data_IF_669874358489
#
_entry.id   IF_669874358489
#
_cell.length_a   1.000
_cell.length_b   1.000
_cell.length_c   1.000
_cell.angle_alpha   90.00
_cell.angle_beta   90.00
_cell.angle_gamma   90.00
#
_symmetry.space_group_name_H-M   'P 1'
#
loop_
_entity.id
_entity.type
_entity.pdbx_description
1 polymer ?
#
# COMPACT_ATOMS: atom_id res chain seq x y z
N UNK A 1 11.98 52.07 -42.98
CA UNK A 1 12.27 51.91 -44.36
C UNK A 1 13.78 50.09 -43.91
N UNK A 2 12.46 49.18 -44.28
CA UNK A 2 12.37 48.06 -45.53
C UNK A 2 13.29 46.77 -45.45
N UNK A 3 12.70 45.89 -44.99
CA UNK A 3 11.93 45.07 -45.79
C UNK A 3 12.61 44.51 -47.11
N UNK A 4 12.46 42.88 -47.09
CA UNK A 4 12.93 42.26 -48.04
C UNK A 4 14.27 41.37 -48.76
N UNK A 5 14.95 40.76 -48.90
CA UNK A 5 14.36 39.22 -49.48
C UNK A 5 15.08 38.34 -48.94
N UNK A 6 14.99 36.88 -48.90
CA UNK A 6 14.92 36.10 -48.84
C UNK A 6 13.67 35.02 -48.91
N UNK A 7 13.32 34.50 -49.93
CA UNK A 7 11.52 33.48 -49.93
C UNK A 7 13.01 32.73 -50.40
N UNK A 8 12.38 30.93 -50.17
CA UNK A 8 11.99 29.52 -50.71
C UNK A 8 13.59 29.02 -51.24
N UNK A 9 13.71 27.95 -51.17
CA UNK A 9 13.66 26.53 -51.13
C UNK A 9 14.23 25.90 -50.80
N UNK A 10 13.19 24.86 -50.19
CA UNK A 10 13.47 23.26 -49.75
C UNK A 10 12.40 22.45 -49.87
N UNK A 11 12.25 22.06 -51.62
CA UNK A 11 11.65 20.93 -51.89
C UNK A 11 11.94 19.85 -51.32
N UNK A 12 11.50 18.91 -50.76
CA UNK A 12 11.66 17.39 -50.85
C UNK A 12 12.71 16.73 -50.17
N UNK A 13 12.65 16.40 -49.15
CA UNK A 13 12.50 15.36 -48.71
C UNK A 13 12.04 14.87 -47.11
N UNK A 14 10.58 14.35 -47.91
CA UNK A 14 9.55 13.86 -47.17
C UNK A 14 10.34 12.77 -46.57
N UNK A 15 11.48 12.67 -45.47
CA UNK A 15 11.49 11.71 -44.78
C UNK A 15 10.47 11.88 -43.59
N UNK A 16 9.53 10.98 -43.97
CA UNK A 16 8.86 11.03 -42.90
C UNK A 16 9.10 10.04 -41.86
N UNK A 17 9.97 11.01 -41.20
CA UNK A 17 9.87 11.17 -39.21
C UNK A 17 8.65 11.14 -38.70
N UNK A 18 8.38 10.52 -38.25
CA UNK A 18 6.73 9.75 -37.08
C UNK A 18 7.25 11.33 -35.87
N UNK A 19 7.39 12.25 -36.94
CA UNK A 19 7.34 14.02 -35.76
C UNK A 19 5.96 14.43 -35.78
N UNK A 20 5.40 14.66 -34.76
CA UNK A 20 4.17 15.61 -34.29
C UNK A 20 3.38 15.60 -35.94
N UNK A 21 2.07 15.65 -36.16
CA UNK A 21 1.28 16.23 -37.16
C UNK A 21 1.38 17.49 -37.01
N UNK A 22 1.32 18.37 -37.99
CA UNK A 22 1.34 19.77 -38.16
C UNK A 22 -0.23 19.76 -39.14
N UNK A 23 -0.98 20.63 -38.86
CA UNK A 23 -2.18 20.36 -39.44
C UNK A 23 -1.79 22.47 -40.03
N UNK A 24 -2.69 22.68 -41.34
CA UNK A 24 -2.88 24.38 -41.84
C UNK A 24 -4.13 24.06 -41.29
N UNK A 25 -4.59 25.63 -40.65
CA UNK A 25 -5.43 26.65 -40.41
C UNK A 25 -6.23 26.25 -38.88
N UNK A 26 -6.90 26.46 -38.09
CA UNK A 26 -7.51 25.95 -36.56
C UNK A 26 -7.74 25.32 -36.30
N UNK A 27 -7.75 24.59 -35.38
CA UNK A 27 -8.22 23.15 -34.51
C UNK A 27 -9.57 23.50 -34.27
N UNK A 28 -9.70 21.70 -35.55
CA UNK A 28 -11.25 21.46 -35.26
C UNK A 28 -11.95 21.83 -33.76
N UNK A 29 -13.11 21.60 -33.89
CA UNK A 29 -14.09 22.20 -32.76
C UNK A 29 -14.81 20.95 -32.15
N UNK A 30 -14.82 19.82 -32.23
CA UNK A 30 -15.62 18.55 -32.14
C UNK A 30 -16.63 18.83 -30.60
N UNK A 31 -17.65 18.20 -30.64
CA UNK A 31 -18.38 17.87 -29.82
C UNK A 31 -17.79 17.27 -28.56
N UNK A 32 -17.82 17.58 -27.07
CA UNK A 32 -17.06 17.25 -25.99
C UNK A 32 -18.54 16.13 -24.94
N UNK A 33 -18.29 14.92 -24.60
CA UNK A 33 -18.64 14.12 -23.90
C UNK A 33 -20.01 15.13 -22.99
N UNK A 34 -21.22 14.63 -22.82
CA UNK A 34 -22.36 15.66 -22.16
C UNK A 34 -22.70 14.86 -20.99
N UNK A 35 -23.04 16.03 -19.83
CA UNK A 35 -23.00 15.37 -18.75
C UNK A 35 -21.85 14.44 -18.01
N UNK A 36 -20.29 15.11 -18.03
CA UNK A 36 -19.08 14.83 -17.52
C UNK A 36 -18.88 14.84 -16.06
N UNK A 37 -18.77 13.57 -15.46
CA UNK A 37 -18.64 13.14 -14.15
C UNK A 37 -16.70 13.29 -14.38
N UNK A 38 -16.20 14.18 -13.72
CA UNK A 38 -14.63 14.51 -13.19
C UNK A 38 -14.06 13.11 -12.02
N UNK A 39 -15.45 13.39 -11.10
CA UNK A 39 -15.18 12.06 -10.57
C UNK A 39 -14.94 10.34 -10.81
N UNK A 40 -16.20 10.51 -11.49
CA UNK A 40 -16.06 8.79 -12.51
C UNK A 40 -14.66 8.58 -13.30
N UNK A 41 -14.52 9.59 -13.41
CA UNK A 41 -13.64 9.34 -15.01
C UNK A 41 -11.72 8.91 -13.60
N UNK A 42 -11.95 9.05 -12.86
CA UNK A 42 -10.56 9.03 -11.68
C UNK A 42 -10.14 7.55 -11.53
N UNK A 43 -9.18 7.28 -11.43
CA UNK A 43 -8.41 5.86 -11.46
C UNK A 43 -7.32 5.81 -12.66
N UNK A 44 -6.40 4.52 -13.08
CA UNK A 44 -5.70 4.30 -14.37
C UNK A 44 -6.50 4.40 -15.48
N UNK A 45 -5.78 4.89 -16.59
CA UNK A 45 -6.21 4.46 -18.19
C UNK A 45 -4.74 4.24 -18.42
N UNK A 46 -4.90 3.42 -19.64
CA UNK A 46 -3.67 2.44 -20.30
C UNK A 46 -3.73 3.85 -21.81
N UNK A 47 -2.97 3.75 -22.77
CA UNK A 47 -3.11 4.05 -23.34
C UNK A 47 -3.43 3.04 -24.87
N UNK A 48 -4.21 3.35 -25.67
CA UNK A 48 -4.46 1.85 -26.76
C UNK A 48 -3.89 2.18 -27.59
N UNK A 49 -4.01 3.62 -28.56
CA UNK A 49 -3.79 4.28 -29.64
C UNK A 49 -3.50 5.96 -29.37
N UNK A 50 -2.72 6.44 -30.29
CA UNK A 50 -2.45 8.54 -30.43
C UNK A 50 -1.97 8.51 -31.38
N UNK A 51 -2.21 9.76 -31.87
CA UNK A 51 -1.25 10.90 -32.26
C UNK A 51 -0.30 10.59 -31.57
N UNK A 52 1.23 11.14 -32.65
CA UNK A 52 2.19 11.18 -32.48
C UNK A 52 2.35 12.13 -31.82
N UNK A 53 3.05 11.98 -30.66
CA UNK A 53 3.49 12.59 -29.30
C UNK A 53 4.60 12.80 -29.43
N UNK A 54 5.75 13.72 -29.47
CA UNK A 54 7.16 13.61 -29.47
C UNK A 54 7.71 13.66 -27.74
N UNK A 55 6.80 13.73 -26.75
CA UNK A 55 7.46 13.44 -25.56
C UNK A 55 7.22 12.57 -24.83
N UNK A 56 5.97 11.23 -25.90
CA UNK A 56 6.06 10.00 -25.28
C UNK A 56 6.84 8.70 -25.71
N UNK A 57 7.84 8.54 -25.52
CA UNK A 57 9.32 7.94 -26.27
C UNK A 57 9.42 6.45 -26.03
N UNK A 58 8.59 5.88 -24.92
CA UNK A 58 8.78 4.70 -24.13
C UNK A 58 7.24 3.81 -24.80
N UNK A 59 7.33 2.55 -23.89
CA UNK A 59 6.13 1.32 -23.76
C UNK A 59 5.34 1.86 -23.23
N UNK A 60 3.94 1.18 -22.56
CA UNK A 60 2.87 0.96 -21.39
C UNK A 60 2.49 1.90 -20.95
N UNK A 61 2.33 3.14 -21.58
CA UNK A 61 2.04 4.47 -21.85
C UNK A 61 0.52 4.33 -20.74
N UNK A 62 0.58 5.18 -19.55
CA UNK A 62 -0.68 5.11 -18.69
C UNK A 62 -0.61 6.33 -17.84
N UNK A 63 -2.14 6.87 -17.89
CA UNK A 63 -1.97 8.36 -17.47
C UNK A 63 -2.74 7.95 -15.70
N UNK A 64 -2.91 8.15 -14.59
CA UNK A 64 -3.73 8.02 -13.78
C UNK A 64 -4.28 9.27 -12.78
N UNK A 65 -5.27 9.47 -12.93
CA UNK A 65 -6.39 10.81 -12.05
C UNK A 65 -6.40 10.51 -10.88
N UNK A 66 -5.83 11.18 -9.79
CA UNK A 66 -7.22 11.44 -8.33
C UNK A 66 -7.29 12.84 -8.22
N UNK A 67 -8.24 12.94 -7.85
CA UNK A 67 -9.04 13.53 -7.18
C UNK A 67 -8.28 14.28 -5.72
N UNK A 68 -8.18 16.17 -5.72
CA UNK A 68 -7.66 16.59 -4.43
C UNK A 68 -9.10 17.23 -3.55
N UNK A 69 -8.57 17.67 -2.60
CA UNK A 69 -9.01 18.49 -2.15
C UNK A 69 -9.66 19.51 -2.07
N UNK A 70 -8.81 20.14 -2.72
CA UNK A 70 -9.38 21.45 -3.69
C UNK A 70 -10.34 21.54 -5.33
N UNK A 71 -11.03 20.26 -4.80
CA UNK A 71 -11.18 20.11 -6.57
C UNK A 71 -10.51 20.25 -7.92
N UNK A 72 -8.88 20.25 -7.69
CA UNK A 72 -8.26 20.03 -9.12
C UNK A 72 -8.26 19.00 -9.12
N UNK A 73 -7.82 18.07 -10.29
CA UNK A 73 -7.29 16.89 -10.06
C UNK A 73 -5.55 16.63 -10.26
N UNK A 74 -5.07 15.66 -9.76
CA UNK A 74 -3.64 15.58 -9.82
C UNK A 74 -3.80 14.19 -10.93
N UNK A 75 -2.54 14.72 -12.15
CA UNK A 75 -2.66 14.03 -13.25
C UNK A 75 -1.27 13.40 -13.20
N UNK A 76 -0.58 11.93 -13.23
CA UNK A 76 0.28 11.14 -13.07
C UNK A 76 0.23 10.28 -14.48
N UNK A 77 0.92 10.84 -15.58
CA UNK A 77 1.84 9.71 -16.52
C UNK A 77 3.11 9.31 -16.59
N UNK A 78 3.08 8.30 -16.55
CA UNK A 78 4.40 7.23 -16.97
C UNK A 78 4.61 6.21 -17.92
N UNK A 79 5.81 5.76 -18.32
CA UNK A 79 5.89 4.98 -19.29
C UNK A 79 7.08 4.26 -19.35
N UNK A 80 7.78 3.01 -19.84
CA UNK A 80 8.69 2.44 -19.53
C UNK A 80 9.52 2.23 -20.85
N UNK A 81 10.17 3.16 -20.34
CA UNK A 81 11.44 3.30 -21.47
C UNK A 81 12.52 2.33 -21.77
N UNK A 82 12.92 2.00 -23.21
CA UNK A 82 14.12 0.77 -23.83
C UNK A 82 14.83 0.46 -23.12
N UNK A 83 15.40 1.15 -21.64
CA UNK A 83 16.22 1.29 -20.83
C UNK A 83 15.93 0.08 -19.19
N UNK A 84 14.39 0.03 -19.77
CA UNK A 84 13.53 -0.57 -18.41
C UNK A 84 13.24 0.38 -17.56
N UNK A 85 13.57 1.63 -17.49
CA UNK A 85 13.20 2.50 -16.74
C UNK A 85 12.12 3.07 -16.45
N UNK A 86 11.44 3.19 -15.96
CA UNK A 86 10.00 4.46 -15.45
C UNK A 86 10.23 5.73 -16.04
N UNK A 87 9.95 6.50 -17.17
CA UNK A 87 9.54 7.87 -17.04
C UNK A 87 8.55 8.23 -16.67
N UNK A 88 8.32 9.50 -16.03
CA UNK A 88 7.42 9.89 -15.46
C UNK A 88 7.30 11.23 -14.85
N UNK A 89 5.47 11.60 -15.17
CA UNK A 89 5.38 12.85 -15.12
C UNK A 89 4.28 13.41 -14.38
N UNK A 90 4.26 14.55 -13.17
CA UNK A 90 2.83 14.87 -12.48
C UNK A 90 2.48 16.19 -12.97
N UNK A 91 1.47 16.52 -13.05
CA UNK A 91 0.88 17.74 -13.37
C UNK A 91 -0.81 17.72 -12.37
N UNK A 92 -1.31 18.97 -12.69
CA UNK A 92 -2.74 19.33 -11.93
C UNK A 92 -3.30 20.02 -13.59
N UNK A 93 -4.67 19.10 -13.67
CA UNK A 93 -5.88 19.23 -14.22
C UNK A 93 -7.21 20.21 -13.55
N UNK A 94 -7.54 21.56 -14.28
CA UNK A 94 -8.55 21.70 -13.67
C UNK A 94 -9.89 21.68 -14.86
N UNK A 95 -11.40 21.48 -14.74
CA UNK A 95 -12.62 22.24 -15.29
C UNK A 95 -12.57 23.80 -15.69
N UNK A 96 -12.12 23.53 -17.08
CA UNK A 96 -12.20 24.98 -17.92
C UNK A 96 -13.44 26.04 -17.38
N UNK A 97 -14.39 25.22 -17.55
CA UNK A 97 -16.02 25.71 -17.18
C UNK A 97 -16.93 24.68 -16.80
N UNK A 98 -17.49 25.00 -15.75
CA UNK A 98 -18.53 24.27 -15.09
C UNK A 98 -19.76 23.87 -15.80
N UNK A 99 -19.78 24.35 -17.06
CA UNK A 99 -20.98 24.29 -17.72
C UNK A 99 -20.61 23.17 -19.07
N UNK A 100 -19.09 22.89 -19.35
CA UNK A 100 -18.66 21.96 -19.73
C UNK A 100 -17.61 21.54 -19.67
N UNK A 101 -17.66 20.57 -18.30
CA UNK A 101 -16.93 19.71 -17.19
C UNK A 101 -16.31 18.38 -18.52
N UNK A 102 -16.45 18.23 -19.32
CA UNK A 102 -15.58 17.47 -20.41
C UNK A 102 -14.44 18.23 -20.68
N UNK A 103 -14.30 19.46 -20.96
CA UNK A 103 -13.22 20.52 -21.17
C UNK A 103 -12.16 20.62 -19.81
N UNK A 104 -11.03 20.13 -19.75
CA UNK A 104 -9.94 20.34 -18.81
C UNK A 104 -8.82 21.03 -19.39
N UNK A 105 -8.33 22.44 -18.48
CA UNK A 105 -6.54 22.82 -18.61
C UNK A 105 -5.44 21.82 -17.47
N UNK A 106 -4.62 21.34 -18.34
CA UNK A 106 -3.95 20.54 -17.42
C UNK A 106 -2.34 21.68 -17.77
N UNK A 107 -2.25 21.47 -16.92
CA UNK A 107 -0.25 22.30 -16.60
C UNK A 107 0.29 20.91 -15.63
N UNK A 108 1.50 20.94 -16.44
CA UNK A 108 2.67 20.28 -15.86
C UNK A 108 3.97 20.86 -15.40
N UNK A 109 4.24 22.12 -16.03
CA UNK A 109 5.20 23.09 -15.45
C UNK A 109 5.00 24.45 -15.11
N UNK A 110 4.80 25.07 -14.17
CA UNK A 110 4.69 26.02 -13.41
C UNK A 110 5.49 27.48 -14.82
N UNK A 111 4.72 28.50 -15.57
CA UNK A 111 4.67 29.28 -16.24
C UNK A 111 4.36 29.07 -17.28
N UNK A 112 3.92 27.61 -17.94
CA UNK A 112 4.06 27.13 -18.67
C UNK A 112 2.27 27.51 -19.34
N UNK A 113 1.82 27.86 -20.65
CA UNK A 113 0.64 27.66 -20.64
C UNK A 113 -0.57 26.34 -20.99
N UNK A 114 -1.13 26.53 -19.86
CA UNK A 114 -2.10 25.16 -19.87
C UNK A 114 -2.95 24.32 -20.43
N UNK A 115 -2.47 22.73 -21.35
CA UNK A 115 -3.20 22.80 -22.58
C UNK A 115 -4.49 21.93 -22.28
N UNK A 116 -5.04 22.14 -23.25
CA UNK A 116 -6.83 21.80 -23.36
C UNK A 116 -6.76 20.32 -23.51
N UNK A 117 -7.69 19.59 -22.72
CA UNK A 117 -7.83 18.11 -22.92
C UNK A 117 -9.21 17.86 -22.73
N UNK A 118 -9.52 17.36 -23.52
CA UNK A 118 -11.18 17.55 -24.08
C UNK A 118 -11.51 15.66 -24.29
N UNK A 119 -12.34 15.27 -23.49
CA UNK A 119 -13.18 14.31 -23.34
C UNK A 119 -13.73 14.50 -24.39
N UNK A 120 -13.72 14.01 -25.40
CA UNK A 120 -14.82 13.39 -26.60
C UNK A 120 -16.26 12.79 -26.29
N UNK A 121 -15.77 10.92 -25.70
CA UNK A 121 -16.38 10.12 -25.31
C UNK A 121 -16.07 9.51 -24.32
N UNK A 122 -16.72 9.10 -23.42
CA UNK A 122 -16.45 8.24 -22.22
C UNK A 122 -17.73 7.35 -21.93
N UNK A 123 -17.09 6.07 -21.30
CA UNK A 123 -17.92 5.02 -21.01
C UNK A 123 -17.68 4.62 -18.99
N UNK A 124 -16.19 5.47 -18.96
CA UNK A 124 -15.64 5.57 -17.58
C UNK A 124 -15.85 4.12 -17.15
N UNK A 125 -16.14 2.88 -17.65
CA UNK A 125 -15.63 1.88 -17.28
C UNK A 125 -14.59 1.03 -18.25
N UNK A 126 -15.00 1.30 -19.56
CA UNK A 126 -14.06 0.67 -20.43
C UNK A 126 -12.67 1.39 -21.24
N UNK A 127 -13.59 2.26 -21.47
CA UNK A 127 -12.57 3.44 -22.94
C UNK A 127 -12.90 5.22 -22.79
N UNK A 128 -12.21 5.84 -22.94
CA UNK A 128 -11.98 7.10 -22.96
C UNK A 128 -11.51 7.46 -24.31
N UNK A 129 -12.24 8.64 -25.26
CA UNK A 129 -11.13 9.38 -26.55
C UNK A 129 -11.41 10.83 -26.19
N UNK A 130 -10.45 10.93 -26.09
CA UNK A 130 -9.58 12.52 -25.70
C UNK A 130 -8.73 12.78 -26.87
N UNK A 131 -9.28 14.27 -26.96
CA UNK A 131 -8.69 15.30 -27.94
C UNK A 131 -8.08 16.79 -27.26
N UNK A 132 -6.84 16.69 -28.09
CA UNK A 132 -6.12 18.22 -27.28
C UNK A 132 -5.50 19.29 -28.79
N UNK A 133 -5.98 20.09 -28.56
CA UNK A 133 -5.19 21.10 -29.90
C UNK A 133 -4.70 22.43 -29.12
N UNK A 134 -3.36 22.55 -29.91
CA UNK A 134 -2.91 24.18 -30.03
C UNK A 134 -2.82 25.05 -31.13
N UNK A 135 -3.91 25.82 -31.49
CA UNK A 135 -3.80 27.02 -32.57
C UNK A 135 -2.79 27.84 -32.45
N UNK A 136 -2.23 27.90 -33.39
CA UNK A 136 -1.24 29.26 -33.28
C UNK A 136 -1.76 30.14 -34.55
N UNK A 137 -2.11 31.20 -33.66
CA UNK A 137 -2.34 32.11 -34.93
C UNK A 137 -3.51 32.09 -36.14
N UNK A 138 -4.47 30.91 -36.09
CA UNK A 138 -4.90 30.40 -37.04
C UNK A 138 -4.54 29.93 -38.20
N UNK A 139 -2.83 29.86 -37.85
CA UNK A 139 -2.39 29.80 -39.53
C UNK A 139 -1.81 27.89 -39.53
N UNK A 140 -1.76 27.36 -38.34
CA UNK A 140 -1.76 26.20 -38.30
C UNK A 140 -2.23 25.95 -36.81
N UNK A 141 -2.01 24.45 -37.04
CA UNK A 141 -2.42 23.96 -35.41
C UNK A 141 -1.36 22.49 -34.74
N UNK A 142 -1.41 22.36 -33.81
CA UNK A 142 -0.66 20.45 -33.26
C UNK A 142 -1.77 20.14 -32.84
N UNK A 143 -2.07 18.58 -32.96
CA UNK A 143 -3.15 18.09 -32.28
C UNK A 143 -2.55 17.03 -31.76
N UNK A 144 -3.51 16.52 -30.74
CA UNK A 144 -3.07 15.53 -30.51
C UNK A 144 -4.36 14.40 -29.92
N UNK A 145 -4.71 13.42 -30.05
CA UNK A 145 -5.69 12.71 -29.46
C UNK A 145 -5.06 10.84 -28.87
N UNK A 146 -5.94 10.30 -27.62
CA UNK A 146 -5.60 9.37 -27.40
C UNK A 146 -6.80 8.56 -27.25
N UNK A 147 -6.94 7.50 -27.68
CA UNK A 147 -8.05 6.21 -27.44
C UNK A 147 -6.83 5.71 -26.34
N UNK A 148 -7.75 5.92 -24.56
CA UNK A 148 -7.89 5.33 -23.24
C UNK A 148 -8.54 3.76 -23.05
N UNK A 149 -8.02 3.00 -22.30
CA UNK A 149 -8.72 2.07 -21.57
C UNK A 149 -8.27 1.65 -20.53
N UNK A 150 -8.97 1.24 -19.53
CA UNK A 150 -9.18 0.57 -18.13
C UNK A 150 -8.61 -0.76 -18.19
N UNK A 151 -8.23 -1.63 -19.63
CA UNK A 151 -7.44 -2.55 -19.70
C UNK A 151 -6.72 -2.16 -20.25
N UNK A 152 -5.42 -2.88 -20.71
CA UNK A 152 -4.41 -3.09 -21.75
C UNK A 152 -4.73 -3.13 -22.89
N UNK A 153 -5.50 -3.90 -23.35
CA UNK A 153 -6.75 -4.46 -24.64
C UNK A 153 -7.55 -3.51 -24.63
N UNK A 154 -8.41 -3.06 -25.45
CA UNK A 154 -9.71 -2.60 -26.16
C UNK A 154 -10.22 -3.62 -26.85
N UNK A 155 -11.58 -3.56 -26.88
CA UNK A 155 -12.55 -4.61 -27.93
C UNK A 155 -12.02 -3.80 -29.38
N UNK A 156 -11.83 -4.88 -30.05
CA UNK A 156 -11.80 -3.89 -31.57
C UNK A 156 -13.48 -2.86 -32.72
N UNK A 157 -14.45 -3.67 -31.54
CA UNK A 157 -15.42 -3.24 -32.08
C UNK A 157 -15.88 -1.46 -31.67
N UNK A 158 -15.32 -1.58 -29.60
CA UNK A 158 -15.30 0.17 -29.58
C UNK A 158 -14.60 0.52 -29.88
N UNK A 159 -12.91 -0.18 -30.44
CA UNK A 159 -12.34 0.55 -31.41
C UNK A 159 -11.89 1.09 -32.40
N UNK A 160 -12.85 0.32 -33.09
CA UNK A 160 -13.90 0.77 -34.40
C UNK A 160 -14.94 2.25 -34.42
N UNK A 161 -15.49 2.07 -33.61
CA UNK A 161 -16.34 3.00 -33.02
C UNK A 161 -15.63 4.43 -33.04
N UNK A 162 -14.54 4.12 -31.84
CA UNK A 162 -13.70 5.41 -31.74
C UNK A 162 -13.22 5.95 -32.57
N UNK A 163 -12.40 5.40 -33.59
CA UNK A 163 -12.19 5.90 -34.50
C UNK A 163 -13.12 6.97 -35.79
N UNK A 164 -14.58 6.41 -35.64
CA UNK A 164 -15.28 7.00 -36.41
C UNK A 164 -15.68 8.05 -36.04
N UNK A 165 -15.77 8.34 -34.74
CA UNK A 165 -16.27 9.58 -33.99
C UNK A 165 -14.66 10.56 -34.21
N UNK A 166 -13.49 10.29 -34.18
CA UNK A 166 -12.61 10.97 -34.59
C UNK A 166 -12.84 11.59 -35.80
N UNK A 167 -12.78 10.83 -36.63
CA UNK A 167 -12.53 10.98 -38.48
C UNK A 167 -14.13 12.42 -38.03
N UNK A 168 -15.44 11.92 -37.56
CA UNK A 168 -16.82 12.65 -37.24
C UNK A 168 -16.25 14.15 -36.74
N UNK A 169 -14.79 14.21 -35.69
CA UNK A 169 -14.59 15.28 -35.25
C UNK A 169 -13.69 15.74 -36.36
N UNK A 170 -13.38 15.52 -37.20
CA UNK A 170 -12.35 16.14 -37.95
C UNK A 170 -10.79 16.10 -38.08
N UNK A 171 -11.00 14.76 -36.85
CA UNK A 171 -9.28 14.30 -36.90
C UNK A 171 -8.83 13.41 -37.76
N UNK A 172 -8.17 13.46 -38.32
CA UNK A 172 -7.36 12.64 -39.27
C UNK A 172 -6.68 11.41 -38.47
N UNK A 173 -6.96 9.98 -38.86
CA UNK A 173 -6.53 8.97 -38.09
C UNK A 173 -5.22 8.32 -38.83
N UNK A 174 -4.92 8.88 -40.22
CA UNK A 174 -3.76 8.42 -40.75
C UNK A 174 -2.60 8.47 -40.34
N UNK A 175 -2.83 8.78 -39.19
CA UNK A 175 -1.41 8.38 -38.22
C UNK A 175 -1.26 8.30 -37.40
N UNK A 176 -2.73 7.97 -36.52
CA UNK A 176 -3.12 7.01 -35.56
C UNK A 176 -2.26 5.83 -35.13
N UNK A 177 -1.37 5.69 -34.04
CA UNK A 177 -0.28 4.78 -33.28
C UNK A 177 -1.01 3.95 -32.36
N UNK A 178 -0.87 2.39 -32.56
CA UNK A 178 -0.97 1.84 -31.55
C UNK A 178 0.28 1.16 -31.03
N UNK A 179 0.17 1.88 -29.30
CA UNK A 179 0.35 2.26 -28.50
C UNK A 179 0.60 0.81 -27.67
N UNK A 180 2.34 0.09 -27.71
CA UNK A 180 2.63 -0.91 -27.01
C UNK A 180 2.43 -1.44 -25.56
N UNK A 181 1.46 -2.26 -25.27
CA UNK A 181 0.87 -2.56 -24.16
C UNK A 181 1.51 -4.03 -23.80
N UNK A 182 2.73 -4.62 -24.21
CA UNK A 182 2.89 -5.52 -23.87
C UNK A 182 4.00 -6.01 -22.96
N UNK A 183 4.34 -6.98 -21.96
CA UNK A 183 5.55 -6.67 -21.90
C UNK A 183 5.32 -5.66 -20.44
N UNK A 184 3.81 -5.38 -20.51
CA UNK A 184 3.89 -4.12 -19.17
C UNK A 184 3.46 -4.58 -17.88
N UNK A 185 3.18 -5.73 -17.50
CA UNK A 185 3.61 -6.20 -16.32
C UNK A 185 4.93 -4.93 -16.05
N UNK A 186 4.62 -4.05 -15.00
CA UNK A 186 5.65 -3.88 -13.95
C UNK A 186 6.42 -5.34 -13.99
N UNK A 187 7.82 -4.53 -13.99
CA UNK A 187 8.88 -5.71 -13.45
C UNK A 187 8.09 -6.63 -12.10
N UNK A 188 7.30 -6.92 -11.91
CA UNK A 188 6.37 -7.34 -10.51
C UNK A 188 7.53 -6.86 -10.02
N UNK A 189 7.35 -6.03 -8.98
CA UNK A 189 8.24 -5.88 -7.73
C UNK A 189 8.76 -6.61 -6.79
N UNK A 190 9.38 -7.28 -7.56
CA UNK A 190 10.45 -8.61 -7.03
C UNK A 190 9.01 -9.20 -5.63
N UNK A 191 9.16 -10.50 -5.79
CA UNK A 191 8.41 -10.69 -4.51
C UNK A 191 8.65 -12.01 -4.04
N UNK A 192 9.23 -11.87 -2.69
CA UNK A 192 9.43 -13.35 -1.83
C UNK A 192 8.55 -14.03 -1.43
N UNK A 193 7.81 -14.90 -2.28
CA UNK A 193 6.56 -15.79 -2.47
C UNK A 193 6.86 -16.94 -1.58
N UNK A 194 7.97 -17.10 -0.80
CA UNK A 194 8.14 -18.05 0.88
C UNK A 194 8.54 -17.12 2.23
N UNK A 195 7.77 -16.29 2.53
CA UNK A 195 8.38 -15.44 3.62
C UNK A 195 8.59 -16.65 5.01
N UNK A 196 9.60 -16.07 5.56
CA UNK A 196 9.64 -16.52 6.96
C UNK A 196 9.42 -15.65 8.22
N UNK A 197 8.74 -15.66 8.70
CA UNK A 197 8.78 -14.93 10.20
C UNK A 197 8.97 -14.99 11.42
N UNK A 198 10.21 -13.98 11.89
CA UNK A 198 10.43 -14.97 13.02
C UNK A 198 9.09 -14.49 14.55
N UNK A 199 8.52 -15.52 15.49
CA UNK A 199 8.33 -15.31 16.49
C UNK A 199 8.73 -15.00 17.49
N UNK A 200 9.14 -14.35 18.34
CA UNK A 200 9.56 -13.84 20.01
C UNK A 200 9.38 -14.91 20.79
N UNK A 201 9.86 -15.99 21.34
CA UNK A 201 9.44 -16.30 22.32
C UNK A 201 9.77 -15.83 23.73
N UNK A 202 8.62 -16.06 24.83
CA UNK A 202 8.77 -15.43 26.14
C UNK A 202 8.85 -16.77 27.32
N UNK A 203 9.96 -15.81 28.58
CA UNK A 203 10.01 -16.97 29.19
C UNK A 203 8.79 -17.19 30.10
N UNK A 204 8.49 -19.13 30.75
CA UNK A 204 8.18 -18.83 31.61
C UNK A 204 7.92 -18.67 32.83
N UNK A 205 6.83 -18.33 33.60
CA UNK A 205 6.80 -17.88 35.02
C UNK A 205 7.32 -18.49 35.77
N UNK A 206 7.23 -20.17 35.77
CA UNK A 206 7.91 -20.89 36.27
C UNK A 206 8.77 -21.93 35.49
N UNK A 207 10.12 -21.27 35.04
CA UNK A 207 10.69 -22.22 34.19
C UNK A 207 11.03 -24.07 34.62
N UNK A 208 11.21 -24.60 33.55
CA UNK A 208 11.25 -26.06 33.86
C UNK A 208 12.33 -26.64 32.97
N UNK A 209 13.32 -27.39 33.40
CA UNK A 209 14.41 -28.60 32.07
C UNK A 209 13.48 -28.80 30.90
N UNK A 210 14.00 -27.85 29.78
CA UNK A 210 13.14 -28.12 28.76
C UNK A 210 11.85 -27.28 28.48
N UNK A 211 11.51 -26.65 29.22
CA UNK A 211 10.36 -25.64 28.86
C UNK A 211 10.86 -24.22 29.88
N UNK A 212 11.70 -23.15 29.02
CA UNK A 212 12.13 -22.56 29.81
C UNK A 212 11.73 -21.21 28.97
N UNK A 213 11.20 -21.31 27.93
CA UNK A 213 10.41 -20.32 26.99
C UNK A 213 8.94 -21.02 26.00
N UNK A 214 8.24 -20.33 26.31
CA UNK A 214 6.95 -20.25 25.30
C UNK A 214 6.69 -19.61 24.08
N UNK A 215 5.63 -20.42 23.14
CA UNK A 215 5.09 -19.20 22.09
C UNK A 215 3.90 -20.34 21.67
N UNK A 216 2.60 -19.12 22.20
CA UNK A 216 1.70 -19.81 21.85
C UNK A 216 1.00 -19.99 20.67
N UNK A 217 0.13 -21.35 20.10
CA UNK A 217 0.03 -21.55 19.01
C UNK A 217 -0.49 -20.76 18.05
N UNK A 218 -1.54 -20.11 18.46
CA UNK A 218 -2.35 -19.18 17.92
C UNK A 218 -1.61 -18.28 16.91
N UNK A 219 -0.19 -17.36 17.25
CA UNK A 219 0.41 -16.87 16.52
C UNK A 219 0.86 -17.55 15.57
N UNK A 220 1.23 -18.90 15.78
CA UNK A 220 2.39 -19.43 14.77
C UNK A 220 0.79 -19.51 13.69
N UNK A 221 -0.42 -20.08 13.64
CA UNK A 221 -1.38 -20.47 12.69
C UNK A 221 -1.70 -19.05 12.43
N UNK A 222 -1.98 -18.20 12.94
CA UNK A 222 -2.03 -16.95 12.15
C UNK A 222 -1.18 -16.42 11.13
N UNK A 223 0.03 -16.23 11.19
CA UNK A 223 0.85 -16.27 9.96
C UNK A 223 0.82 -17.64 9.25
N UNK A 224 0.60 -18.66 9.37
CA UNK A 224 0.57 -19.80 8.46
C UNK A 224 -0.49 -19.49 7.28
N UNK A 225 -1.93 -18.98 8.30
CA UNK A 225 -2.72 -18.84 7.64
C UNK A 225 -2.60 -17.97 5.88
N UNK A 226 -1.90 -16.90 6.31
CA UNK A 226 -1.48 -15.87 4.96
C UNK A 226 -0.01 -16.20 4.22
N UNK A 227 0.20 -17.87 4.47
CA UNK A 227 1.17 -18.16 3.56
C UNK A 227 2.84 -17.62 4.08
N UNK A 228 2.85 -17.56 5.10
CA UNK A 228 4.10 -17.64 5.77
C UNK A 228 4.61 -18.72 6.50
N UNK A 229 5.82 -19.16 6.73
CA UNK A 229 6.43 -19.52 7.36
C UNK A 229 6.68 -19.31 8.77
N UNK A 230 7.21 -19.85 9.69
CA UNK A 230 7.56 -19.43 10.85
C UNK A 230 8.51 -19.96 11.56
N UNK A 231 9.79 -19.42 12.64
CA UNK A 231 10.98 -19.79 13.32
C UNK A 231 10.70 -18.98 14.48
N UNK A 232 10.58 -19.67 15.49
CA UNK A 232 10.79 -19.77 16.95
C UNK A 232 11.85 -18.72 17.40
N UNK A 233 11.79 -17.37 17.79
CA UNK A 233 13.25 -16.74 18.22
C UNK A 233 13.25 -16.42 19.79
N UNK A 234 14.18 -17.76 19.79
CA UNK A 234 14.76 -17.91 21.40
C UNK A 234 14.98 -16.74 22.13
N UNK A 235 14.73 -16.47 23.31
CA UNK A 235 15.25 -15.74 24.20
C UNK A 235 16.71 -15.82 24.90
N UNK A 236 17.26 -14.47 25.21
CA UNK A 236 19.12 -14.80 25.43
C UNK A 236 19.78 -16.09 24.91
N UNK A 237 19.48 -15.54 23.48
CA UNK A 237 20.24 -15.59 22.45
C UNK A 237 21.73 -14.56 22.08
N UNK A 238 22.87 -14.85 21.76
CA UNK A 238 23.75 -13.28 21.81
C UNK A 238 23.32 -12.65 20.45
N UNK A 239 23.93 -11.61 20.55
CA UNK A 239 23.86 -10.30 19.67
C UNK A 239 23.88 -11.33 18.10
N UNK A 240 25.26 -12.06 18.55
CA UNK A 240 25.77 -12.57 16.61
C UNK A 240 24.58 -13.54 16.33
N UNK A 241 24.47 -14.22 16.89
CA UNK A 241 22.75 -15.07 16.50
C UNK A 241 21.35 -14.27 15.95
N UNK A 242 21.20 -13.15 16.77
CA UNK A 242 19.82 -13.02 16.66
C UNK A 242 20.36 -11.93 14.83
N UNK A 243 21.63 -11.32 15.04
CA UNK A 243 21.91 -11.20 13.63
C UNK A 243 21.61 -11.99 12.47
N UNK A 244 22.41 -12.66 12.78
CA UNK A 244 22.43 -14.43 12.05
C UNK A 244 20.76 -14.67 11.51
N UNK A 245 20.02 -14.42 12.32
CA UNK A 245 18.64 -14.73 12.14
C UNK A 245 17.93 -13.62 11.60
N UNK A 246 17.75 -12.69 11.88
CA UNK A 246 17.52 -11.49 11.25
C UNK A 246 17.74 -11.68 9.98
N UNK A 247 19.22 -11.30 9.37
CA UNK A 247 19.11 -11.53 7.31
C UNK A 247 18.79 -13.01 7.67
N UNK A 248 17.99 -14.10 7.92
CA UNK A 248 17.66 -15.12 7.18
C UNK A 248 16.32 -14.88 7.38
N UNK A 249 15.11 -13.94 8.08
CA UNK A 249 14.18 -14.47 8.25
C UNK A 249 13.49 -12.69 7.34
N UNK A 250 12.19 -12.67 7.25
CA UNK A 250 11.63 -11.40 5.96
C UNK A 250 10.64 -10.69 6.75
N UNK A 251 10.62 -10.92 8.54
CA UNK A 251 10.13 -9.92 9.61
C UNK A 251 9.83 -10.89 10.92
N UNK A 252 9.07 -9.69 11.42
CA UNK A 252 9.63 -10.53 13.23
C UNK A 252 8.07 -9.70 13.98
N UNK A 253 7.42 -11.14 14.29
CA UNK A 253 6.55 -11.10 15.57
C UNK A 253 6.84 -10.54 16.81
N UNK A 254 6.52 -10.21 17.67
CA UNK A 254 6.27 -9.64 18.96
C UNK A 254 4.99 -10.13 19.79
N UNK A 255 4.51 -11.04 20.27
CA UNK A 255 3.79 -11.44 20.77
C UNK A 255 3.30 -10.94 21.99
N UNK A 256 1.57 -11.19 22.42
CA UNK A 256 1.26 -10.82 23.78
C UNK A 256 1.74 -11.95 24.38
N UNK A 257 1.44 -11.12 25.95
CA UNK A 257 2.29 -12.23 27.14
C UNK A 257 2.59 -11.65 28.48
N UNK A 258 3.22 -11.46 28.84
CA UNK A 258 3.12 -11.31 30.46
C UNK A 258 4.75 -10.95 30.90
N UNK A 259 5.33 -11.10 29.82
CA UNK A 259 7.41 -10.57 30.41
C UNK A 259 7.23 -9.57 30.50
N UNK A 260 8.07 -8.90 31.56
CA UNK A 260 8.79 -7.36 31.58
C UNK A 260 9.06 -6.70 31.01
N UNK A 261 8.49 -6.07 30.32
CA UNK A 261 8.84 -5.01 29.23
C UNK A 261 9.93 -3.92 29.15
N UNK A 262 10.62 -4.21 30.34
CA UNK A 262 12.18 -3.47 30.77
C UNK A 262 13.16 -4.58 31.13
N UNK A 263 13.08 -5.44 31.91
CA UNK A 263 13.96 -6.61 32.11
C UNK A 263 14.44 -8.11 31.61
N UNK A 264 13.42 -7.97 31.08
CA UNK A 264 12.98 -9.89 30.51
C UNK A 264 13.83 -9.98 29.22
N UNK A 265 14.28 -11.35 29.06
CA UNK A 265 14.87 -11.56 27.77
C UNK A 265 14.06 -11.09 26.76
N UNK A 266 12.74 -11.02 27.21
CA UNK A 266 11.80 -10.92 25.68
C UNK A 266 12.53 -9.84 25.32
N UNK A 267 12.14 -8.60 26.66
CA UNK A 267 12.02 -7.13 26.01
C UNK A 267 13.97 -6.83 25.15
N UNK A 268 14.87 -8.13 25.67
CA UNK A 268 16.05 -7.82 25.45
C UNK A 268 16.47 -7.47 23.58
N UNK A 269 15.75 -9.37 23.28
CA UNK A 269 15.59 -10.02 22.42
C UNK A 269 14.92 -8.97 20.98
N UNK A 270 13.94 -8.17 22.05
CA UNK A 270 12.98 -7.13 20.94
C UNK A 270 13.43 -5.97 21.07
N UNK A 271 14.01 -5.51 21.37
CA UNK A 271 15.35 -4.42 21.44
C UNK A 271 16.34 -4.59 20.49
N UNK A 272 16.70 -5.76 20.19
CA UNK A 272 18.15 -6.16 19.30
C UNK A 272 17.61 -6.46 17.55
N UNK A 273 16.29 -6.41 17.59
CA UNK A 273 15.46 -6.96 16.19
C UNK A 273 15.02 -5.78 15.82
N UNK A 274 14.53 -4.99 16.79
CA UNK A 274 13.95 -3.27 16.47
C UNK A 274 15.03 -2.57 16.18
N UNK A 275 16.19 -2.46 16.90
CA UNK A 275 17.29 -2.05 16.58
C UNK A 275 17.93 -1.91 15.09
N UNK A 276 17.78 -3.54 14.89
CA UNK A 276 18.18 -4.31 13.55
C UNK A 276 17.35 -3.75 12.18
N UNK A 277 16.16 -3.99 12.87
CA UNK A 277 15.03 -3.55 11.46
C UNK A 277 14.98 -1.95 11.25
N UNK A 278 15.20 -1.39 12.25
CA UNK A 278 15.42 0.23 12.21
C UNK A 278 16.49 0.76 11.27
N UNK A 279 17.53 -0.17 11.63
CA UNK A 279 18.61 0.05 10.59
C UNK A 279 18.70 -0.11 8.92
N UNK A 280 18.38 -1.22 8.72
CA UNK A 280 17.86 -1.96 7.77
C UNK A 280 17.03 -1.02 6.85
N UNK A 281 15.40 -0.69 7.29
CA UNK A 281 14.63 0.03 6.70
C UNK A 281 15.45 0.88 6.56
N UNK A 282 16.06 2.32 7.23
CA UNK A 282 17.19 3.37 7.08
C UNK A 282 18.23 3.06 5.99
N UNK A 283 18.81 1.41 5.76
CA UNK A 283 19.75 1.22 4.30
C UNK A 283 18.39 1.40 3.37
N UNK A 284 17.28 1.47 3.11
CA UNK A 284 16.49 0.63 2.20
C UNK A 284 16.63 -0.75 1.97
N UNK A 285 16.65 -1.52 3.41
CA UNK A 285 17.00 -3.17 3.28
C UNK A 285 15.36 -3.46 4.31
N UNK A 286 14.46 -3.39 3.57
CA UNK A 286 12.97 -3.42 4.63
C UNK A 286 12.69 -5.11 4.80
N UNK A 287 12.13 -4.72 6.05
CA UNK A 287 12.20 -5.08 7.55
C UNK A 287 11.27 -4.95 7.94
N UNK A 288 9.96 -5.82 8.25
CA UNK A 288 8.70 -5.34 8.45
C UNK A 288 8.65 -5.70 10.51
N UNK A 289 8.30 -5.29 10.94
CA UNK A 289 7.95 -5.62 12.57
C UNK A 289 6.45 -5.34 13.18
N UNK A 290 6.04 -6.75 13.32
CA UNK A 290 4.31 -6.64 14.37
C UNK A 290 4.53 -6.60 15.67
N UNK A 291 4.02 -5.96 16.57
CA UNK A 291 3.70 -6.14 18.53
C UNK A 291 2.06 -6.17 18.09
N UNK A 292 1.65 -7.48 18.71
CA UNK A 292 0.46 -7.92 19.62
C UNK A 292 0.44 -7.49 20.97
N UNK A 293 -0.46 -6.88 21.57
CA UNK A 293 -0.45 -6.36 23.16
C UNK A 293 1.15 -6.45 23.43
N UNK A 294 1.39 -7.33 24.43
CA UNK A 294 2.49 -6.81 25.31
C UNK A 294 3.54 -6.51 23.89
N UNK A 295 3.64 -7.32 22.74
CA UNK A 295 4.40 -6.48 21.68
C UNK A 295 4.67 -5.30 21.55
N UNK A 296 3.34 -4.83 21.37
CA UNK A 296 2.68 -3.03 20.99
C UNK A 296 3.34 -2.03 22.22
N UNK A 297 3.27 -2.70 23.25
CA UNK A 297 3.98 -2.28 24.56
C UNK A 297 5.15 -2.15 24.67
N UNK A 298 5.41 -3.55 24.46
CA UNK A 298 7.45 -3.15 23.91
C UNK A 298 7.65 -2.05 22.65
N UNK A 299 6.87 -2.28 21.95
CA UNK A 299 7.03 -0.65 20.63
C UNK A 299 6.99 0.09 21.70
N UNK A 300 5.90 0.45 22.32
CA UNK A 300 6.28 1.99 22.48
C UNK A 300 7.23 1.99 23.23
N UNK A 301 7.53 1.14 24.41
CA UNK A 301 9.01 1.39 25.18
C UNK A 301 10.17 1.71 24.11
N UNK A 302 10.03 1.09 23.45
CA UNK A 302 11.42 0.86 22.65
C UNK A 302 11.69 2.49 21.84
N UNK A 303 10.25 2.90 21.09
CA UNK A 303 10.32 4.01 20.53
C UNK A 303 10.87 5.57 21.08
N UNK A 304 9.54 5.11 22.72
CA UNK A 304 9.95 6.36 23.17
C UNK A 304 10.98 6.48 24.17
N UNK A 305 11.94 5.44 24.85
CA UNK A 305 12.57 5.15 26.03
C UNK A 305 12.03 5.30 27.16
N UNK A 306 10.54 5.11 27.22
CA UNK A 306 10.24 6.06 28.69
C UNK A 306 9.10 4.73 28.84
N UNK A 307 8.47 4.24 30.03
CA UNK A 307 7.57 3.81 30.60
C UNK A 307 5.67 4.46 30.55
N UNK A 308 5.24 4.35 29.61
CA UNK A 308 3.51 5.25 29.40
C UNK A 308 2.44 4.87 29.32
N UNK A 309 2.89 4.02 29.63
CA UNK A 309 1.71 3.01 30.30
C UNK A 309 0.38 3.22 31.44
N UNK A 310 -0.94 2.94 30.99
CA UNK A 310 -1.80 3.30 31.93
C UNK A 310 -2.53 2.54 32.15
N UNK A 311 -3.30 2.01 33.38
CA UNK A 311 -3.62 1.40 33.91
C UNK A 311 -5.15 0.98 33.12
N UNK A 312 -5.54 -0.28 32.75
CA UNK A 312 -6.94 -0.23 32.02
C UNK A 312 -8.35 -1.18 32.54
N UNK A 313 -8.99 -1.29 32.10
CA UNK A 313 -10.27 -2.24 32.67
C UNK A 313 -10.40 -3.17 31.40
N UNK A 314 -9.32 -3.77 30.60
CA UNK A 314 -9.92 -4.50 29.53
C UNK A 314 -9.41 -6.08 29.68
N UNK A 315 -8.85 -6.68 30.73
CA UNK A 315 -8.66 -7.97 31.23
C UNK A 315 -9.51 -8.97 30.59
N UNK A 316 -10.20 -8.92 29.37
CA UNK A 316 -11.29 -9.83 28.98
C UNK A 316 -12.75 -9.20 28.34
N UNK A 317 -12.43 -8.84 27.39
CA UNK A 317 -13.47 -7.81 26.55
C UNK A 317 -13.25 -7.48 25.01
N UNK A 318 -14.48 -7.79 24.44
CA UNK A 318 -14.41 -7.80 23.01
C UNK A 318 -14.54 -5.98 22.70
N UNK A 319 -14.22 -5.47 21.99
CA UNK A 319 -14.24 -4.28 21.16
C UNK A 319 -14.55 -4.06 20.22
N UNK A 320 -15.25 -2.97 19.11
CA UNK A 320 -15.47 -2.72 18.00
C UNK A 320 -13.94 -1.62 18.31
N UNK A 321 -13.52 -0.94 17.03
CA UNK A 321 -12.67 -0.23 16.65
C UNK A 321 -13.30 0.83 16.54
N UNK A 322 -12.67 2.14 17.09
CA UNK A 322 -12.60 3.22 16.86
C UNK A 322 -11.56 3.80 15.96
N UNK A 323 -11.88 3.72 14.48
CA UNK A 323 -11.10 4.32 13.68
C UNK A 323 -10.86 5.93 13.82
N UNK A 324 -9.75 6.48 13.51
CA UNK A 324 -9.25 7.58 13.35
C UNK A 324 -9.53 8.28 11.73
N UNK A 325 -9.42 9.41 11.16
CA UNK A 325 -9.15 9.95 10.34
C UNK A 325 -8.00 9.25 9.25
N UNK A 326 -6.76 8.86 9.90
CA UNK A 326 -5.52 8.51 9.26
C UNK A 326 -5.89 6.71 9.08
N UNK A 327 -6.75 6.01 9.63
CA UNK A 327 -7.13 5.16 9.06
C UNK A 327 -7.56 4.18 7.82
N UNK A 328 -8.17 5.80 6.82
CA UNK A 328 -9.01 5.78 5.36
C UNK A 328 -7.64 5.59 4.25
N UNK A 329 -6.31 6.02 5.10
CA UNK A 329 -4.94 6.24 4.22
C UNK A 329 -4.11 4.99 4.45
N UNK A 330 -4.23 4.06 5.73
CA UNK A 330 -3.35 3.59 6.03
C UNK A 330 -2.86 2.53 5.16
N UNK A 331 -1.68 1.86 5.33
CA UNK A 331 -1.16 1.01 4.88
C UNK A 331 -1.43 -0.41 5.61
N UNK A 332 -2.09 -0.49 6.27
CA UNK A 332 -2.27 -1.80 7.45
C UNK A 332 -4.25 -2.14 6.55
N UNK A 333 -5.03 -1.26 6.72
CA UNK A 333 -6.51 -1.43 6.10
C UNK A 333 -6.86 -1.17 4.61
N UNK A 334 -5.79 -0.87 4.12
CA UNK A 334 -5.53 -0.32 2.59
C UNK A 334 -6.51 -1.51 1.11
N UNK A 335 -5.98 -2.79 2.41
CA UNK A 335 -6.78 -4.31 1.26
C UNK A 335 -7.92 -5.11 1.96
N UNK A 336 -8.27 -4.12 3.22
CA UNK A 336 -9.87 -4.66 3.91
C UNK A 336 -11.04 -4.64 3.42
N UNK A 337 -11.98 -4.96 3.13
CA UNK A 337 -13.15 -4.85 2.00
C UNK A 337 -13.82 -3.62 3.10
N UNK A 338 -14.58 -3.25 2.50
CA UNK A 338 -15.43 -1.75 3.04
C UNK A 338 -16.39 -2.88 4.21
N UNK A 339 -17.61 -3.41 3.62
CA UNK A 339 -18.14 -4.12 4.93
C UNK A 339 -17.32 -4.48 5.92
N UNK A 340 -16.21 -4.97 5.78
CA UNK A 340 -15.59 -5.70 7.17
C UNK A 340 -14.62 -4.32 7.94
N UNK A 341 -14.43 -2.99 7.17
CA UNK A 341 -14.25 -2.16 7.56
C UNK A 341 -15.36 -1.48 9.01
N UNK A 342 -16.78 -1.55 8.45
CA UNK A 342 -18.11 -0.96 8.73
C UNK A 342 -18.27 -2.32 9.79
N UNK A 343 -17.76 -3.39 9.62
CA UNK A 343 -18.32 -4.61 11.34
C UNK A 343 -17.01 -4.25 12.04
N UNK A 344 -16.17 -3.56 12.02
CA UNK A 344 -15.06 -3.61 12.75
C UNK A 344 -15.15 -2.23 13.70
N UNK A 345 -15.57 -1.46 12.65
CA UNK A 345 -16.32 0.01 13.32
C UNK A 345 -17.58 -0.02 14.68
N UNK A 346 -18.50 -1.38 14.19
CA UNK A 346 -19.46 -1.22 14.68
C UNK A 346 -20.03 -2.39 15.53
N UNK A 347 -19.19 -4.02 15.72
CA UNK A 347 -19.27 -5.56 15.94
C UNK A 347 -18.13 -5.17 16.89
N UNK A 348 -18.16 -5.98 18.54
CA UNK A 348 -17.10 -5.99 19.25
C UNK A 348 -16.47 -7.23 19.00
N UNK A 349 -15.47 -7.29 17.17
CA UNK A 349 -14.86 -7.95 16.55
C UNK A 349 -13.14 -8.25 17.56
N UNK A 350 -12.70 -6.58 17.93
CA UNK A 350 -11.22 -7.31 18.87
C UNK A 350 -11.19 -7.73 20.09
N UNK A 351 -10.57 -9.21 20.55
CA UNK A 351 -10.34 -9.28 21.61
C UNK A 351 -9.19 -8.68 22.26
N UNK A 352 -9.02 -7.80 23.52
CA UNK A 352 -8.59 -7.19 24.52
C UNK A 352 -8.47 -8.10 25.97
N UNK A 353 -7.13 -8.85 25.95
CA UNK A 353 -6.76 -9.16 27.46
C UNK A 353 -5.67 -8.63 28.10
N UNK A 354 -5.60 -7.34 28.52
CA UNK A 354 -4.74 -6.66 28.75
C UNK A 354 -4.73 -5.68 29.67
N UNK A 355 -3.89 -5.09 30.68
CA UNK A 355 -4.18 -4.35 32.02
C UNK A 355 -3.70 -2.99 31.45
N UNK A 356 -2.63 -2.71 30.58
CA UNK A 356 -2.33 -1.89 30.58
C UNK A 356 -2.28 -1.41 29.05
N UNK A 357 -2.35 -0.13 29.10
CA UNK A 357 -2.34 0.65 27.49
C UNK A 357 -1.49 2.40 27.20
N UNK A 358 -1.38 2.27 26.28
CA UNK A 358 -1.00 3.90 26.15
C UNK A 358 -2.23 4.60 26.01
N UNK A 359 -3.01 6.13 26.44
CA UNK A 359 -3.68 6.68 26.84
C UNK A 359 -3.37 7.34 25.15
N UNK A 360 -4.30 7.88 25.10
CA UNK A 360 -4.51 8.73 23.65
C UNK A 360 -3.48 9.70 23.74
N UNK A 361 -4.16 10.66 25.30
CA UNK A 361 -3.90 11.91 25.41
C UNK A 361 -1.83 11.39 25.61
N UNK A 362 -1.47 10.42 26.37
CA UNK A 362 0.18 9.95 26.39
C UNK A 362 1.01 10.02 25.23
N UNK A 363 -0.15 9.52 24.36
CA UNK A 363 0.83 8.91 22.97
C UNK A 363 0.64 10.70 22.51
N UNK A 364 0.12 11.86 22.42
CA UNK A 364 -0.34 12.92 21.44
C UNK A 364 0.54 14.00 22.25
N UNK A 365 0.93 13.63 23.74
CA UNK A 365 2.10 14.49 24.35
C UNK A 365 3.45 14.17 24.36
N UNK A 366 3.74 12.77 23.95
CA UNK A 366 5.12 12.20 24.00
C UNK A 366 5.48 12.39 22.37
N UNK A 367 6.17 13.46 22.18
CA UNK A 367 6.65 13.55 21.14
C UNK A 367 7.27 12.27 19.94
N UNK A 368 8.11 11.49 20.75
CA UNK A 368 8.97 10.55 20.32
C UNK A 368 7.35 9.33 19.47
N UNK A 369 6.65 9.34 20.47
CA UNK A 369 5.45 8.79 19.82
C UNK A 369 4.25 9.28 18.46
N UNK A 370 4.23 10.12 18.99
CA UNK A 370 3.42 11.07 18.09
C UNK A 370 3.79 11.25 16.66
N UNK A 371 5.30 11.34 16.61
CA UNK A 371 6.08 11.70 15.29
C UNK A 371 6.55 9.94 14.50
N UNK A 372 6.27 9.21 15.28
CA UNK A 372 7.01 8.25 14.85
C UNK A 372 5.53 7.37 14.44
N UNK A 373 4.28 7.34 15.29
CA UNK A 373 3.37 6.46 14.81
C UNK A 373 2.26 7.28 14.17
N UNK A 374 1.32 6.75 13.66
CA UNK A 374 -0.07 7.00 13.24
C UNK A 374 -1.55 6.38 14.02
N UNK A 375 -1.90 6.98 14.54
CA UNK A 375 -3.30 6.47 15.34
C UNK A 375 -3.55 5.76 14.30
N UNK A 376 -4.18 5.06 14.41
CA UNK A 376 -5.55 4.03 13.15
C UNK A 376 -6.73 3.89 13.88
N UNK A 377 -6.78 3.12 15.34
CA UNK A 377 -7.83 3.50 15.97
C UNK A 377 -7.48 3.40 17.01
N UNK A 378 -8.17 4.13 18.23
CA UNK A 378 -8.97 3.87 20.08
C UNK A 378 -9.51 2.82 20.21
N UNK A 379 -9.70 3.02 21.74
CA UNK A 379 -11.06 2.18 22.29
C UNK A 379 -11.07 2.73 23.62
N UNK A 380 -12.15 2.89 24.64
CA UNK A 380 -12.02 3.03 25.64
C UNK A 380 -12.88 2.06 26.87
N UNK A 381 -12.02 2.06 27.93
CA UNK A 381 -11.99 1.79 29.33
C UNK A 381 -13.48 1.73 29.83
N UNK A 382 -14.09 2.80 29.48
CA UNK A 382 -15.04 3.84 30.26
C UNK A 382 -14.55 5.11 30.93
N UNK A 383 -12.98 5.08 31.24
CA UNK A 383 -12.65 6.06 32.00
C UNK A 383 -11.21 6.71 31.19
N UNK A 384 -10.73 5.81 30.48
CA UNK A 384 -9.46 6.45 29.52
C UNK A 384 -9.40 5.75 28.13
N UNK A 385 -9.62 6.72 27.19
CA UNK A 385 -9.27 6.59 25.80
C UNK A 385 -7.59 5.98 25.65
N UNK A 386 -7.61 4.76 24.84
CA UNK A 386 -6.15 4.09 24.66
C UNK A 386 -6.41 3.96 23.05
N UNK A 387 -5.21 4.59 22.78
CA UNK A 387 -4.61 3.31 21.16
C UNK A 387 -5.29 2.02 21.44
N UNK A 388 -5.57 1.95 20.26
CA UNK A 388 -5.20 -0.17 19.89
C UNK A 388 -4.87 -0.12 18.68
N UNK A 389 -4.77 0.31 17.72
CA UNK A 389 -4.14 0.35 16.61
C UNK A 389 -2.60 1.31 15.66
N UNK A 390 -2.17 1.20 15.27
CA UNK A 390 -1.29 1.88 14.90
C UNK A 390 0.16 1.29 13.88
N UNK A 391 0.45 2.25 12.96
CA UNK A 391 1.51 1.93 12.16
C UNK A 391 2.74 3.12 12.12
N UNK A 392 3.77 2.95 12.10
CA UNK A 392 4.74 4.35 11.57
C UNK A 392 5.03 4.77 10.36
N UNK A 393 4.93 6.07 10.46
CA UNK A 393 4.78 6.98 9.47
C UNK A 393 6.19 6.48 8.31
N UNK A 394 6.92 5.73 8.63
CA UNK A 394 7.97 5.89 7.97
C UNK A 394 8.69 4.58 7.92
N UNK A 395 8.28 3.84 8.80
CA UNK A 395 8.80 2.56 9.19
C UNK A 395 8.26 1.16 8.34
N UNK A 396 8.08 -0.20 8.06
CA UNK A 396 7.08 -1.06 8.30
C UNK A 396 7.47 -1.36 10.16
N UNK A 397 6.84 -0.36 10.73
CA UNK A 397 6.27 -0.98 12.12
C UNK A 397 4.89 -1.36 12.46
N UNK A 398 4.20 -1.86 12.87
CA UNK A 398 2.57 -1.97 13.22
C UNK A 398 2.69 -2.69 14.69
N UNK A 399 1.61 -2.37 14.99
CA UNK A 399 0.94 -2.66 16.58
C UNK A 399 -0.60 -2.79 17.12
N UNK A 400 -0.94 -3.72 17.30
CA UNK A 400 -2.20 -3.83 17.57
C UNK A 400 -1.95 -3.88 19.44
N UNK A 401 -3.01 -3.55 20.37
CA UNK A 401 -2.99 -3.86 21.65
C UNK A 401 -4.25 -5.00 22.23
N UNK A 402 -4.84 -5.62 20.69
CA UNK A 402 -5.53 -6.41 20.84
C UNK A 402 -5.14 -7.87 20.02
N UNK A 403 -5.83 -8.58 20.49
CA UNK A 403 -5.33 -10.10 19.82
C UNK A 403 -6.05 -10.42 18.70
N UNK A 404 -5.22 -10.35 17.72
CA UNK A 404 -6.13 -10.57 16.15
C UNK A 404 -5.66 -12.00 15.43
N UNK A 405 -5.02 -12.82 16.93
CA UNK A 405 -4.90 -14.29 16.17
C UNK A 405 -5.74 -14.99 16.74
N UNK A 406 -6.58 -14.47 17.95
CA UNK A 406 -7.76 -15.45 19.38
C UNK A 406 -8.82 -15.70 18.25
N UNK A 407 -9.64 -15.18 17.23
CA UNK A 407 -10.61 -15.13 16.94
C UNK A 407 -11.00 -16.44 15.82
N UNK A 408 -9.92 -16.80 15.35
CA UNK A 408 -9.78 -17.93 14.93
C UNK A 408 -8.98 -19.20 15.58
N UNK A 409 -8.72 -19.27 16.51
CA UNK A 409 -8.00 -20.04 16.82
C UNK A 409 -7.59 -20.25 18.54
N UNK A 410 -8.59 -19.37 19.45
CA UNK A 410 -8.27 -19.67 20.84
C UNK A 410 -9.79 -19.60 21.57
N UNK A 411 -10.36 -20.70 22.24
CA UNK A 411 -11.98 -21.07 22.26
C UNK A 411 -12.04 -21.51 23.53
N UNK A 412 -10.84 -20.86 24.95
CA UNK A 412 -11.11 -21.38 25.76
C UNK A 412 -11.86 -19.86 26.94
N UNK A 413 -12.31 -18.88 26.09
CA UNK A 413 -13.13 -17.54 26.96
C UNK A 413 -14.14 -17.46 26.31
N UNK A 414 -15.47 -16.98 26.91
CA UNK A 414 -16.50 -16.87 26.02
C UNK A 414 -16.79 -15.57 25.66
N UNK A 415 -15.64 -14.66 26.22
CA UNK A 415 -15.88 -13.23 25.59
C UNK A 415 -14.95 -13.45 23.89
N UNK A 416 -14.32 -14.51 23.68
CA UNK A 416 -13.27 -14.14 22.44
C UNK A 416 -14.32 -14.16 21.18
N UNK A 417 -14.38 -13.13 20.63
CA UNK A 417 -15.05 -13.02 19.15
C UNK A 417 -15.05 -14.18 18.34
N UNK A 418 -16.12 -15.21 18.04
CA UNK A 418 -15.73 -16.52 16.64
C UNK A 418 -16.98 -16.00 15.55
N UNK A 419 -17.53 -14.50 15.51
CA UNK A 419 -18.24 -14.66 14.25
C UNK A 419 -17.06 -14.29 12.96
N UNK A 420 -18.27 -14.65 11.77
CA UNK A 420 -17.82 -14.73 10.58
C UNK A 420 -16.70 -13.70 10.31
N UNK A 421 -17.05 -12.68 10.07
CA UNK A 421 -16.20 -11.01 10.27
C UNK A 421 -15.16 -11.21 11.28
N UNK A 422 -14.94 -11.49 12.01
CA UNK A 422 -13.90 -11.95 13.72
C UNK A 422 -12.81 -12.54 12.88
N UNK A 423 -13.25 -13.61 12.89
CA UNK A 423 -12.13 -14.53 12.11
C UNK A 423 -11.67 -13.69 10.40
N UNK A 424 -12.46 -13.31 9.46
CA UNK A 424 -11.85 -12.36 8.08
C UNK A 424 -11.31 -11.54 8.81
N UNK A 425 -11.15 -10.68 9.76
CA UNK A 425 -10.58 -9.62 10.49
C UNK A 425 -8.81 -10.49 11.17
N UNK A 426 -9.00 -11.40 11.64
CA UNK A 426 -7.81 -12.16 11.77
C UNK A 426 -7.33 -12.34 10.67
N UNK A 427 -7.57 -13.07 9.59
CA UNK A 427 -7.27 -13.68 7.98
C UNK A 427 -6.64 -12.18 7.51
N UNK A 428 -6.99 -10.91 7.67
CA UNK A 428 -6.91 -9.86 6.77
C UNK A 428 -5.46 -9.08 7.24
N UNK A 429 -5.41 -9.31 9.09
CA UNK A 429 -4.32 -8.85 9.28
C UNK A 429 -2.95 -9.64 9.72
N UNK A 430 -3.31 -10.94 9.45
CA UNK A 430 -2.21 -11.94 8.62
C UNK A 430 -1.72 -11.70 7.34
N UNK A 431 -2.63 -11.60 6.74
CA UNK A 431 -2.68 -11.21 5.01
C UNK A 431 -1.64 -9.70 5.10
N UNK A 432 -2.00 -8.72 5.19
CA UNK A 432 -1.19 -7.46 5.59
C UNK A 432 0.17 -8.02 5.80
N UNK A 433 0.50 -8.79 6.93
CA UNK A 433 1.43 -8.23 7.57
C UNK A 433 2.53 -9.27 6.76
N UNK A 434 2.24 -10.36 6.52
CA UNK A 434 2.67 -11.68 5.45
C UNK A 434 2.91 -10.84 4.51
N UNK A 435 2.02 -9.98 3.87
CA UNK A 435 2.30 -8.97 2.42
C UNK A 435 3.64 -8.12 2.56
N UNK A 436 3.91 -7.83 4.05
CA UNK A 436 5.14 -6.79 4.36
C UNK A 436 6.21 -7.29 4.11
N UNK A 437 6.42 -8.73 4.82
CA UNK A 437 7.74 -9.71 4.82
C UNK A 437 7.62 -10.36 3.52
N UNK A 438 6.94 -10.32 2.29
CA UNK A 438 6.70 -10.65 1.02
C UNK A 438 8.31 -9.57 0.04
N UNK A 439 7.98 -8.25 0.90
CA UNK A 439 8.99 -7.32 0.58
C UNK A 439 10.33 -6.97 0.77
N UNK A 440 10.85 -8.21 1.60
CA UNK A 440 12.11 -8.35 2.02
C UNK A 440 12.29 -9.68 1.52
N UNK A 441 13.86 -9.69 1.20
CA UNK A 441 14.36 -10.80 0.41
C UNK A 441 16.10 -11.76 1.47
N UNK A 442 15.49 -11.68 1.95
CA UNK A 442 16.83 -12.36 3.16
C UNK A 442 16.37 -13.45 3.37
N UNK A 443 16.95 -14.19 3.62
CA UNK A 443 17.31 -16.15 3.79
C UNK A 443 18.34 -16.46 4.10
N UNK A 444 17.95 -18.02 4.43
CA UNK A 444 19.14 -18.91 5.02
C UNK A 444 19.83 -19.13 4.29
N UNK A 445 21.32 -19.02 4.47
CA UNK A 445 22.29 -19.30 3.88
C UNK A 445 22.53 -20.96 2.99
N UNK A 446 21.36 -21.82 3.75
CA UNK A 446 21.52 -23.17 3.43
C UNK A 446 19.71 -23.76 3.57
N UNK A 447 19.15 -24.44 2.60
CA UNK A 447 17.93 -25.26 2.70
C UNK A 447 18.20 -25.96 4.30
N UNK A 448 19.37 -26.17 4.71
CA UNK A 448 19.09 -27.31 5.70
C UNK A 448 19.17 -26.34 6.95
N UNK A 449 20.21 -25.35 6.97
CA UNK A 449 20.07 -24.05 8.53
C UNK A 449 18.10 -24.04 8.26
N UNK A 450 17.98 -23.44 7.08
CA UNK A 450 16.26 -23.49 6.85
C UNK A 450 15.31 -24.55 7.19
N UNK A 451 15.66 -25.68 7.16
CA UNK A 451 15.03 -26.14 7.56
C UNK A 451 14.95 -26.63 8.86
N UNK A 452 16.25 -26.86 9.53
CA UNK A 452 15.84 -26.90 11.12
C UNK A 452 15.91 -25.64 12.08
N UNK A 453 15.94 -24.53 11.47
CA UNK A 453 15.33 -23.29 12.14
C UNK A 453 14.04 -23.45 12.20
N UNK A 454 13.40 -23.95 11.48
CA UNK A 454 11.61 -24.25 11.40
C UNK A 454 10.95 -24.16 12.68
N UNK A 455 9.72 -23.99 12.47
CA UNK A 455 8.79 -24.07 13.80
C UNK A 455 8.54 -25.83 13.68
N UNK A 456 8.30 -26.44 12.53
CA UNK A 456 7.83 -27.96 12.01
C UNK A 456 8.59 -28.68 12.74
N UNK A 457 10.08 -28.32 13.51
CA UNK A 457 10.79 -29.27 14.09
C UNK A 457 10.66 -29.43 15.71
N UNK A 458 9.11 -28.74 16.08
CA UNK A 458 9.02 -28.42 17.15
C UNK A 458 7.26 -28.92 17.63
N UNK A 459 6.85 -29.43 18.35
CA UNK A 459 5.96 -30.21 18.87
C UNK A 459 5.04 -29.56 19.75
N UNK A 460 3.94 -28.69 19.64
CA UNK A 460 3.17 -27.82 20.60
C UNK A 460 2.39 -28.80 21.56
N UNK A 461 1.98 -28.36 22.56
CA UNK A 461 1.79 -29.44 23.37
C UNK A 461 0.02 -28.62 24.26
N UNK A 462 -0.99 -29.28 24.44
CA UNK A 462 -2.18 -29.22 24.81
C UNK A 462 -1.65 -28.41 26.39
N UNK A 463 -2.40 -26.97 26.30
CA UNK A 463 -2.03 -26.05 27.70
C UNK A 463 -2.56 -26.44 28.61
N UNK A 464 -1.87 -26.29 29.62
CA UNK A 464 -2.94 -26.66 31.04
C UNK A 464 -4.08 -26.24 31.00
N UNK A 465 -5.33 -26.35 32.08
CA UNK A 465 -6.55 -26.43 31.88
C UNK A 465 -6.92 -24.85 32.04
N UNK A 466 -6.00 -24.50 32.90
CA UNK A 466 -6.24 -22.84 33.38
C UNK A 466 -5.72 -21.78 32.63
N UNK A 467 -4.87 -22.28 31.57
CA UNK A 467 -4.32 -21.21 30.19
C UNK A 467 -5.24 -20.52 29.49
N UNK A 468 -4.82 -19.64 29.05
CA UNK A 468 -5.63 -18.78 28.71
C UNK A 468 -5.48 -18.99 26.62
N UNK A 469 -4.71 -19.93 26.35
CA UNK A 469 -4.49 -20.89 24.97
C UNK A 469 -4.39 -22.04 24.98
N UNK A 470 -4.96 -22.53 24.23
CA UNK A 470 -5.41 -24.03 23.92
C UNK A 470 -3.97 -25.00 23.70
N UNK A 471 -3.16 -24.52 22.70
CA UNK A 471 -1.80 -24.94 22.67
C UNK A 471 -0.20 -24.54 22.76
N UNK A 472 0.58 -24.87 23.22
CA UNK A 472 1.67 -24.23 23.25
C UNK A 472 2.57 -24.77 23.02
N UNK A 473 3.82 -23.73 22.28
CA UNK A 473 5.33 -24.32 21.99
C UNK A 473 6.14 -24.77 23.10
N UNK A 474 6.73 -25.09 23.49
CA UNK A 474 7.57 -25.07 24.59
C UNK A 474 8.97 -24.98 24.22
N UNK A 475 10.11 -24.54 24.64
CA UNK A 475 11.84 -24.67 24.04
C UNK A 475 11.96 -24.89 25.49
#
# INVERSE_FOLDING_TARGET
>A
MEAFQVLFVLLLTAAAADGQSLHFGRCPNPPVQKDFNVAKYMGTWYEIEKLPALFERGKCNQASYSLLSDGTVRVHNAELLSNGKINSIEGVAKVKNSTQPAILDVSFFKGVPDSPYWVLSTDYQSYSLVYSCADYYGTFHIDFAWILARTRLLNKEVLSQLHDELVSAGVSINHLAVSDQTGCERAKAKINERPIIGILAQENRTPAPYSTAYIAASYVKFLESAGARVVPIMVNQTAEQYARLFNSINGVLFPGGSASITSSGYQRSAKIFYELAIEANKRGDYFPVWGTCLGYEQLTVLTSGDKLLSRTNTSGVPLPMHFTKEAKQSRMFKSFPAELMEDLASEPLTEHSHKWSVSVLTHNTNNDLKNFYKVLSTNTDGEIEFVSTVEAYDYPIYGTQWHPEKNAFEWRRPYIPHSPSAVKTTFYMAQFFVNEARKNFHRFESEEEERSALIYNYNPVRAVPNSVFEQKYMF
#
